data_IF_830173888411
#
_entry.id   IF_830173888411
#
_cell.length_a   1.000
_cell.length_b   1.000
_cell.length_c   1.000
_cell.angle_alpha   90.00
_cell.angle_beta   90.00
_cell.angle_gamma   90.00
#
_symmetry.space_group_name_H-M   'P 1'
#
loop_
_entity.id
_entity.type
_entity.pdbx_description
1 polymer ?
#
# COMPACT_ATOMS: atom_id res chain seq x y z
N UNK A 1 -0.64 10.60 9.53
CA UNK A 1 -0.58 9.53 8.72
C UNK A 1 -1.73 9.74 7.51
N UNK A 2 -0.94 9.30 6.17
CA UNK A 2 -2.44 9.31 5.13
C UNK A 2 -2.73 7.94 4.93
N UNK A 3 -3.70 8.06 4.26
CA UNK A 3 -4.61 7.00 4.16
C UNK A 3 -5.30 6.69 3.02
N UNK A 4 -5.24 5.65 1.94
CA UNK A 4 -6.05 5.75 0.82
C UNK A 4 -7.01 5.63 1.24
N UNK A 5 -7.96 5.98 0.68
CA UNK A 5 -9.87 5.43 0.54
C UNK A 5 -9.83 5.02 -0.83
N UNK A 6 -10.67 3.95 -1.10
CA UNK A 6 -11.04 3.58 -2.07
C UNK A 6 -12.64 2.58 -2.29
N UNK A 7 -13.61 3.37 -3.16
CA UNK A 7 -14.51 3.02 -3.54
C UNK A 7 -14.66 1.67 -3.72
N UNK A 8 -15.09 0.06 -2.98
CA UNK A 8 -15.02 -1.23 -3.23
C UNK A 8 -15.88 -1.67 -4.97
N UNK A 9 -16.68 -0.59 -4.91
CA UNK A 9 -17.47 -0.79 -6.17
C UNK A 9 -16.74 -0.02 -7.44
N UNK A 10 -15.81 0.49 -7.34
CA UNK A 10 -14.95 0.83 -8.64
C UNK A 10 -13.77 0.00 -8.65
N UNK A 11 -13.40 -0.29 -10.11
CA UNK A 11 -12.39 -1.36 -10.48
C UNK A 11 -10.59 -0.77 -9.70
N UNK A 12 -10.36 -1.98 -9.54
CA UNK A 12 -8.61 -1.95 -9.45
C UNK A 12 -8.17 -2.91 -10.80
N UNK A 13 -7.20 -2.30 -11.16
CA UNK A 13 -6.75 -2.41 -12.23
C UNK A 13 -5.24 -3.13 -11.84
N UNK A 14 -4.58 -4.60 -12.71
CA UNK A 14 -3.91 -4.92 -11.90
C UNK A 14 -2.72 -4.40 -13.13
N UNK A 15 -1.22 -4.11 -13.32
CA UNK A 15 -0.41 -3.86 -14.33
C UNK A 15 0.59 -4.72 -14.07
N UNK A 16 1.56 -4.59 -12.95
CA UNK A 16 2.86 -5.50 -13.37
C UNK A 16 3.31 -5.77 -11.41
N UNK A 17 3.90 -6.69 -11.20
CA UNK A 17 4.67 -7.08 -10.21
C UNK A 17 5.73 -7.78 -10.59
N UNK A 18 6.59 -7.98 -9.37
CA UNK A 18 7.53 -8.47 -8.71
C UNK A 18 8.79 -8.54 -7.53
N UNK A 19 9.76 -8.87 -7.78
CA UNK A 19 10.42 -9.21 -6.49
C UNK A 19 11.59 -8.33 -6.95
N UNK A 20 11.81 -7.53 -6.01
CA UNK A 20 13.22 -7.15 -6.09
C UNK A 20 14.21 -7.20 -5.38
N UNK A 21 15.63 -7.52 -5.95
CA UNK A 21 16.45 -8.86 -5.23
C UNK A 21 18.05 -7.77 -4.93
N UNK A 22 18.65 -7.21 -3.92
CA UNK A 22 19.87 -6.86 -4.09
C UNK A 22 20.59 -6.95 -3.27
N UNK A 23 21.63 -8.23 -3.65
CA UNK A 23 22.57 -9.12 -2.86
C UNK A 23 23.52 -8.25 -2.29
N UNK A 24 24.48 -7.55 -3.36
CA UNK A 24 25.54 -6.84 -2.64
C UNK A 24 25.39 -5.30 -1.99
N UNK A 25 23.97 -5.23 -1.92
CA UNK A 25 23.50 -3.25 -1.64
C UNK A 25 24.30 -2.22 -2.66
N UNK A 26 24.12 -1.41 -2.10
CA UNK A 26 24.23 0.09 -3.05
C UNK A 26 23.86 0.64 -3.78
N UNK A 27 22.47 -0.14 -4.13
CA UNK A 27 21.76 0.23 -4.58
C UNK A 27 20.27 1.31 -4.29
N UNK A 28 20.13 2.62 -4.69
CA UNK A 28 19.12 3.56 -4.25
C UNK A 28 18.12 3.45 -5.26
N UNK A 29 16.78 3.59 -4.65
CA UNK A 29 15.22 3.67 -5.39
C UNK A 29 15.43 4.55 -6.00
N UNK A 30 15.55 4.69 -7.38
CA UNK A 30 15.04 6.01 -8.15
C UNK A 30 13.74 6.93 -7.72
N UNK A 31 14.10 7.68 -7.62
CA UNK A 31 12.64 8.73 -7.05
C UNK A 31 11.84 8.69 -8.58
N UNK A 32 10.90 8.28 -8.26
CA UNK A 32 9.76 8.14 -9.82
C UNK A 32 7.57 8.95 -9.39
N UNK A 33 8.00 9.49 -10.56
CA UNK A 33 6.42 9.90 -10.30
C UNK A 33 5.55 9.31 -11.46
N UNK A 34 5.02 8.40 -11.07
CA UNK A 34 4.12 7.11 -11.78
C UNK A 34 2.29 7.52 -11.77
N UNK A 35 1.78 7.01 -12.68
CA UNK A 35 0.68 7.42 -12.73
C UNK A 35 -0.27 6.02 -12.32
N UNK A 36 0.31 5.14 -11.94
CA UNK A 36 0.15 3.87 -10.85
C UNK A 36 0.57 4.09 -9.25
N UNK A 37 -0.60 3.34 -8.50
CA UNK A 37 -0.15 3.17 -7.69
C UNK A 37 0.96 1.84 -7.32
N UNK A 38 1.56 1.73 -6.48
CA UNK A 38 2.84 0.93 -5.92
C UNK A 38 2.42 0.16 -4.87
N UNK A 39 2.52 -1.05 -4.45
CA UNK A 39 2.50 -1.73 -3.67
C UNK A 39 3.92 -2.08 -3.05
N UNK A 40 4.44 -1.76 -2.23
CA UNK A 40 6.05 -2.10 -1.99
C UNK A 40 5.78 -3.12 0.09
N UNK A 41 6.08 -4.00 -0.38
CA UNK A 41 6.07 -5.31 0.61
C UNK A 41 7.71 -5.86 1.21
N UNK A 42 7.81 -5.51 2.52
CA UNK A 42 9.49 -5.67 2.82
C UNK A 42 9.49 -7.06 2.77
N UNK A 43 10.45 -7.94 2.28
CA UNK A 43 11.12 -9.09 2.74
C UNK A 43 12.34 -9.58 3.45
N UNK A 44 13.18 -8.82 3.39
CA UNK A 44 14.53 -8.99 3.74
C UNK A 44 14.97 -7.45 3.78
N UNK A 45 15.90 -7.27 5.01
CA UNK A 45 16.60 -6.27 5.48
C UNK A 45 15.89 -5.06 4.91
N UNK A 46 16.13 -3.60 5.56
CA UNK A 46 15.63 -2.70 5.56
C UNK A 46 16.33 -1.41 4.96
N UNK A 47 14.66 -0.54 4.37
CA UNK A 47 15.09 -0.16 2.95
C UNK A 47 14.07 1.17 3.53
N UNK A 48 15.23 2.29 3.55
CA UNK A 48 14.40 3.56 3.90
C UNK A 48 13.64 4.41 2.21
N UNK A 49 12.50 4.75 2.11
CA UNK A 49 11.58 5.01 0.99
C UNK A 49 11.10 6.23 1.62
N UNK A 50 11.08 7.62 0.93
CA UNK A 50 10.95 8.54 1.17
C UNK A 50 9.55 9.20 0.32
N UNK A 51 8.61 9.44 0.84
CA UNK A 51 7.28 10.39 0.38
C UNK A 51 6.46 11.20 0.69
N UNK A 52 6.36 12.17 0.55
CA UNK A 52 5.72 13.50 0.76
C UNK A 52 6.52 14.17 1.91
N UNK A 53 8.00 14.27 1.55
CA UNK A 53 8.60 14.89 2.90
C UNK A 53 8.64 13.69 4.16
N UNK A 54 8.26 12.80 4.55
CA UNK A 54 8.51 11.61 4.96
C UNK A 54 8.77 10.45 4.94
N UNK A 55 10.06 10.25 5.63
CA UNK A 55 11.20 8.61 5.40
C UNK A 55 10.20 7.70 5.64
N UNK A 56 9.46 6.64 5.54
CA UNK A 56 9.35 5.42 5.62
C UNK A 56 10.48 4.07 5.47
N UNK A 57 10.28 3.28 7.09
CA UNK A 57 11.48 2.10 6.80
C UNK A 57 10.31 0.95 6.39
N UNK A 58 10.94 0.40 5.19
CA UNK A 58 10.59 -0.44 4.74
C UNK A 58 11.07 -2.12 5.09
N UNK A 59 10.58 -2.79 6.30
CA UNK A 59 11.51 -4.27 6.81
C UNK A 59 10.14 -4.96 6.47
N UNK A 60 10.88 -6.51 6.87
CA UNK A 60 10.18 -7.37 6.60
C UNK A 60 8.70 -7.31 7.48
N UNK A 61 7.61 -7.36 6.75
CA UNK A 61 6.67 -7.38 7.25
C UNK A 61 5.68 -6.62 7.46
N UNK A 62 6.53 -5.34 6.54
CA UNK A 62 5.37 -3.83 6.64
C UNK A 62 5.35 -3.52 5.09
N UNK A 63 4.18 -2.72 5.21
CA UNK A 63 4.47 -1.92 3.61
C UNK A 63 4.18 -1.00 3.41
N UNK A 64 4.27 -0.22 2.38
CA UNK A 64 4.05 1.08 1.83
C UNK A 64 3.30 1.10 0.73
N UNK A 65 2.54 1.97 0.68
CA UNK A 65 1.19 2.44 -0.97
C UNK A 65 1.87 3.75 -1.29
N UNK A 66 2.61 3.59 -2.08
CA UNK A 66 3.42 4.50 -2.87
C UNK A 66 2.25 5.28 -3.68
N UNK A 67 1.04 6.26 -3.53
CA UNK A 67 0.28 7.12 -4.51
C UNK A 67 0.92 7.93 -5.09
N UNK A 68 2.20 8.66 -4.30
CA UNK A 68 2.74 10.49 -4.64
C UNK A 68 4.03 9.94 -5.15
N UNK A 69 4.97 10.66 -5.67
CA UNK A 69 6.22 11.29 -6.10
C UNK A 69 6.95 10.61 -5.00
N UNK A 70 7.72 9.12 -5.08
CA UNK A 70 8.65 8.59 -4.03
C UNK A 70 10.07 8.38 -4.61
N UNK A 71 10.88 7.47 -3.62
CA UNK A 71 12.29 7.28 -3.98
C UNK A 71 13.26 6.85 -2.66
N UNK A 72 14.13 6.45 -2.98
CA UNK A 72 15.21 6.22 -1.62
C UNK A 72 16.06 7.26 -1.72
N UNK A 73 16.24 6.94 0.23
CA UNK A 73 16.90 8.17 0.77
C UNK A 73 18.57 7.66 0.85
N UNK A 74 18.63 6.46 0.83
CA UNK A 74 19.85 5.83 1.15
C UNK A 74 20.17 4.97 0.18
N UNK A 75 21.76 4.49 0.01
CA UNK A 75 21.70 2.89 -0.74
C UNK A 75 21.21 2.00 0.11
N UNK A 76 20.59 0.71 -0.49
CA UNK A 76 20.45 -0.27 -0.23
C UNK A 76 21.37 -1.41 0.85
N UNK A 77 20.95 -1.97 2.07
CA UNK A 77 21.80 -2.69 2.33
C UNK A 77 21.94 -4.18 1.88
N UNK A 78 23.16 -5.01 1.81
CA UNK A 78 22.98 -6.46 1.85
C UNK A 78 22.06 -6.86 1.87
N UNK A 79 21.64 -8.32 1.01
CA UNK A 79 20.84 -9.25 0.95
C UNK A 79 19.05 -8.07 1.05
N UNK A 80 19.00 -7.45 0.40
CA UNK A 80 17.72 -6.33 0.53
C UNK A 80 17.00 -6.79 -0.36
N UNK A 81 15.63 -7.44 -0.17
CA UNK A 81 14.63 -7.89 -1.22
C UNK A 81 12.86 -7.54 -0.66
N UNK A 82 12.24 -6.72 -1.18
CA UNK A 82 11.22 -6.36 -1.06
C UNK A 82 10.19 -6.95 -2.80
N UNK A 83 8.85 -7.05 -2.65
CA UNK A 83 7.97 -7.03 -3.68
C UNK A 83 7.43 -6.21 -4.10
N UNK A 84 7.02 -5.93 -5.00
CA UNK A 84 6.59 -4.20 -5.74
C UNK A 84 5.38 -4.97 -6.33
N UNK A 85 4.20 -3.78 -6.31
CA UNK A 85 3.06 -4.53 -7.31
C UNK A 85 2.48 -2.91 -7.85
N UNK A 86 2.57 -2.77 -9.32
CA UNK A 86 2.17 -1.61 -9.64
C UNK A 86 0.13 -1.54 -10.18
N UNK A 87 -0.47 -1.29 -9.64
CA UNK A 87 -1.98 -1.24 -10.37
C UNK A 87 -2.54 0.27 -10.48
N UNK A 88 -3.87 0.35 -11.28
CA UNK A 88 -4.61 1.42 -11.43
C UNK A 88 -5.42 1.57 -10.98
N UNK A 89 -6.26 2.81 -10.07
CA UNK A 89 -7.28 2.45 -9.68
C UNK A 89 -7.80 4.23 -10.30
N UNK A 90 -8.30 3.91 -11.19
CA UNK A 90 -8.76 5.04 -11.90
C UNK A 90 -9.63 6.17 -11.59
N UNK A 91 -10.83 5.76 -10.81
CA UNK A 91 -11.94 6.38 -10.52
C UNK A 91 -12.07 5.56 -8.31
N UNK A 92 -12.77 6.78 -7.75
CA UNK A 92 -13.81 6.32 -6.82
C UNK A 92 -12.42 6.15 -5.84
N UNK A 93 -11.05 7.10 -6.18
CA UNK A 93 -10.10 6.81 -5.12
C UNK A 93 -9.52 8.32 -4.22
N UNK A 94 -9.60 8.32 -3.41
CA UNK A 94 -8.52 9.81 -2.99
C UNK A 94 -7.72 9.59 -1.64
N UNK A 95 -6.65 10.03 -1.33
CA UNK A 95 -6.19 9.66 -0.14
C UNK A 95 -6.40 11.11 0.99
N UNK A 96 -6.36 10.95 2.13
CA UNK A 96 -6.24 11.81 2.97
C UNK A 96 -6.12 11.72 4.65
N UNK A 97 -5.75 12.74 5.00
CA UNK A 97 -5.19 12.35 6.36
C UNK A 97 -6.20 12.15 7.45
N UNK A 98 -8.26 12.44 7.09
CA UNK A 98 -9.08 12.00 8.02
C UNK A 98 -9.92 11.26 7.37
N UNK A 99 -9.97 9.76 7.69
CA UNK A 99 -11.19 9.19 6.90
C UNK A 99 -12.16 9.02 7.93
N UNK A 100 -13.46 8.43 6.40
CA UNK A 100 -14.37 8.81 7.78
C UNK A 100 -14.71 7.32 8.41
N UNK A 101 -14.52 7.66 9.73
CA UNK A 101 -14.53 6.29 10.59
C UNK A 101 -16.20 5.70 10.53
N UNK A 102 -16.88 6.15 9.77
CA UNK A 102 -18.38 5.56 9.75
C UNK A 102 -18.65 4.73 9.06
N UNK A 103 -17.58 4.45 7.69
CA UNK A 103 -17.02 2.88 7.71
C UNK A 103 -16.30 2.08 7.89
N UNK A 104 -15.88 2.53 8.94
CA UNK A 104 -14.93 1.52 10.05
C UNK A 104 -15.79 0.63 10.99
N UNK A 105 -16.64 1.27 11.56
CA UNK A 105 -17.51 0.84 12.32
C UNK A 105 -18.59 0.16 12.24
N UNK A 106 -18.93 -0.46 11.10
CA UNK A 106 -20.11 -0.85 10.22
C UNK A 106 -19.31 -2.20 9.74
N UNK A 107 -18.15 -2.09 10.03
CA UNK A 107 -17.52 -3.50 9.29
C UNK A 107 -17.14 -4.14 10.56
N UNK A 108 -16.78 -3.91 11.75
CA UNK A 108 -16.51 -4.51 12.98
C UNK A 108 -18.20 -5.49 13.73
N UNK A 109 -18.79 -5.07 13.27
CA UNK A 109 -20.34 -5.06 13.95
C UNK A 109 -21.19 -6.67 13.65
N UNK A 110 -20.59 -7.34 12.63
CA UNK A 110 -21.30 -8.43 12.63
C UNK A 110 -20.90 -9.31 11.25
N UNK A 111 -20.11 -10.26 11.45
CA UNK A 111 -19.44 -11.18 10.35
C UNK A 111 -20.80 -12.09 10.22
N UNK A 112 -21.43 -12.00 8.70
CA UNK A 112 -21.81 -13.14 8.30
C UNK A 112 -21.79 -12.46 6.23
N UNK A 113 -20.63 -12.89 6.07
CA UNK A 113 -20.28 -12.68 4.76
C UNK A 113 -21.05 -13.24 3.97
N UNK A 114 -22.08 -14.12 3.67
CA UNK A 114 -22.18 -14.88 2.84
C UNK A 114 -24.17 -14.83 2.88
N UNK A 115 -24.58 -13.92 3.53
CA UNK A 115 -26.11 -13.50 3.71
C UNK A 115 -26.03 -11.85 3.08
N UNK A 116 -25.32 -11.16 2.83
CA UNK A 116 -25.08 -10.16 2.20
C UNK A 116 -25.66 -9.88 0.80
N UNK A 117 -26.70 -9.23 0.77
CA UNK A 117 -26.92 -9.58 -1.03
C UNK A 117 -25.73 -8.83 -2.05
N UNK A 118 -25.66 -9.04 -3.32
CA UNK A 118 -24.78 -8.58 -3.69
C UNK A 118 -24.85 -7.05 -3.67
N UNK A 119 -25.58 -6.71 -4.11
CA UNK A 119 -26.51 -5.05 -4.12
C UNK A 119 -26.22 -4.35 -3.08
N UNK A 120 -25.63 -4.78 -1.88
CA UNK A 120 -25.28 -3.86 -0.75
C UNK A 120 -24.08 -3.16 -0.16
N UNK A 121 -23.42 -3.17 -1.66
CA UNK A 121 -21.74 -2.43 -1.11
C UNK A 121 -21.84 -1.34 -1.83
N UNK A 122 -23.01 -0.54 -2.03
CA UNK A 122 -23.43 0.95 -2.46
C UNK A 122 -22.69 1.11 -1.30
N UNK A 123 -21.59 2.56 -1.70
CA UNK A 123 -20.78 3.77 -0.59
C UNK A 123 -20.21 2.64 -0.15
N UNK A 124 -19.34 1.59 -0.10
CA UNK A 124 -18.60 1.09 1.04
C UNK A 124 -16.74 1.54 0.54
N UNK A 125 -15.97 2.12 1.12
CA UNK A 125 -14.71 2.36 1.38
C UNK A 125 -13.92 1.05 1.60
N UNK A 126 -12.59 0.96 0.74
CA UNK A 126 -11.77 0.06 1.17
C UNK A 126 -10.90 1.12 2.46
N UNK A 127 -10.42 1.73 3.14
CA UNK A 127 -9.63 2.23 3.72
C UNK A 127 -7.87 1.86 4.62
N UNK A 128 -6.95 1.99 3.99
CA UNK A 128 -5.80 1.50 4.23
C UNK A 128 -4.94 2.87 4.61
N UNK A 129 -4.36 2.47 5.59
CA UNK A 129 -2.92 3.33 5.94
C UNK A 129 -1.97 3.46 4.75
N UNK A 130 -1.51 4.15 4.29
CA UNK A 130 0.14 3.94 3.24
C UNK A 130 1.07 3.49 4.22
N UNK A 131 1.49 3.63 5.06
CA UNK A 131 2.29 2.68 5.50
C UNK A 131 1.72 1.74 6.80
N UNK A 132 2.11 0.41 7.26
CA UNK A 132 1.61 -0.59 8.06
C UNK A 132 2.45 -1.48 7.98
N UNK A 133 1.81 -2.92 9.28
CA UNK A 133 2.55 -3.96 8.75
C UNK A 133 1.40 -5.08 8.50
N UNK A 134 2.04 -5.75 8.20
CA UNK A 134 1.21 -7.04 7.67
C UNK A 134 0.91 -8.53 9.24
N UNK A 135 -0.16 -8.63 9.64
CA UNK A 135 -0.44 -9.08 10.71
C UNK A 135 0.28 -10.79 10.07
N UNK A 136 1.12 -11.05 10.76
CA UNK A 136 1.49 -12.56 10.65
C UNK A 136 0.29 -13.57 11.09
N UNK A 137 0.00 -14.04 10.13
CA UNK A 137 -1.04 -15.60 10.58
C UNK A 137 -0.27 -16.50 11.01
N UNK A 138 -0.03 -16.12 12.30
CA UNK A 138 0.27 -17.62 13.07
C UNK A 138 -1.21 -18.03 13.51
#
# INVERSE_FOLDING_TARGET
>A
MLYLCHDVSAPVEYCTSGKFVCDKGGAVHPRRTLDSYVLLLGCEGEYAIEQDGVEYMLTPGTYLLAGHPHGGTKPCPPKLSHFWCHFYMRSGTYITDAPSIKSVETKNSGYAPLDIPPNTCENEELILPEFGTIPSTE
#
